data_IF_293560211459
#
_entry.id   IF_293560211459
#
_cell.length_a   1.000
_cell.length_b   1.000
_cell.length_c   1.000
_cell.angle_alpha   90.00
_cell.angle_beta   90.00
_cell.angle_gamma   90.00
#
_symmetry.space_group_name_H-M   'P 1'
#
loop_
_entity.id
_entity.type
_entity.pdbx_description
1 polymer ?
#
# COMPACT_ATOMS: atom_id res chain seq x y z
N UNK A 1 18.50 -1.56 -5.43
CA UNK A 1 17.15 -2.28 -5.79
C UNK A 1 16.11 -1.55 -4.86
N UNK A 2 14.59 -1.74 -5.85
CA UNK A 2 13.81 -1.65 -4.50
C UNK A 2 13.62 -2.98 -3.62
N UNK A 3 12.43 -2.43 -2.97
CA UNK A 3 12.45 -3.40 -1.97
C UNK A 3 10.39 -4.13 -2.47
N UNK A 4 9.82 -3.03 -3.10
CA UNK A 4 8.54 -3.48 -3.83
C UNK A 4 8.54 -2.46 -5.21
N UNK A 5 7.79 -3.44 -5.85
CA UNK A 5 7.46 -2.72 -7.16
C UNK A 5 6.69 -1.29 -7.34
N UNK A 6 5.57 -1.49 -6.55
CA UNK A 6 4.65 -0.22 -6.54
C UNK A 6 4.33 -0.18 -4.84
N UNK A 7 4.30 0.53 -4.27
CA UNK A 7 3.80 1.36 -3.01
C UNK A 7 2.73 2.29 -2.91
N UNK A 8 1.68 2.20 -2.98
CA UNK A 8 0.29 2.84 -2.64
C UNK A 8 0.46 3.72 -1.09
N UNK A 9 0.31 5.00 -1.10
CA UNK A 9 1.21 5.41 0.15
C UNK A 9 -0.41 6.55 0.76
N UNK A 10 -0.10 6.49 2.12
CA UNK A 10 -1.49 7.42 2.52
C UNK A 10 -2.91 7.12 2.36
N UNK A 11 -2.92 5.40 1.95
CA UNK A 11 -4.63 5.07 1.49
C UNK A 11 -5.43 4.77 2.90
N UNK A 12 -6.88 5.03 2.48
CA UNK A 12 -7.47 4.02 3.91
C UNK A 12 -8.11 3.12 3.48
N UNK A 13 -7.24 1.71 4.00
CA UNK A 13 -7.74 0.72 3.93
C UNK A 13 -8.61 -0.16 4.26
N UNK A 14 -9.45 -0.73 3.37
CA UNK A 14 -10.68 -1.13 3.92
C UNK A 14 -10.41 -3.11 3.86
N UNK A 15 -10.17 -3.44 4.87
CA UNK A 15 -10.32 -5.22 4.69
C UNK A 15 -11.82 -5.71 5.33
N UNK A 16 -11.83 -7.21 5.14
CA UNK A 16 -13.34 -7.69 5.38
C UNK A 16 -13.42 -7.67 6.39
N UNK A 17 -12.43 -7.19 7.67
CA UNK A 17 -12.57 -7.16 9.32
C UNK A 17 -12.41 -6.02 9.81
N UNK A 18 -11.65 -4.84 9.47
CA UNK A 18 -11.64 -2.76 9.72
C UNK A 18 -11.74 -2.59 8.37
N UNK A 19 -11.30 -1.05 8.66
CA UNK A 19 -11.00 -0.15 7.87
C UNK A 19 -9.72 1.00 8.82
N UNK A 20 -8.61 1.33 8.28
CA UNK A 20 -7.71 1.95 8.44
C UNK A 20 -7.09 2.49 7.80
N UNK A 21 -5.92 3.41 8.18
CA UNK A 21 -5.07 4.23 7.35
C UNK A 21 -3.58 3.62 7.03
N UNK A 22 -3.10 3.08 5.65
CA UNK A 22 -2.03 2.69 5.54
C UNK A 22 -1.19 3.09 4.54
N UNK A 23 -0.22 2.03 4.34
CA UNK A 23 0.34 1.52 3.06
C UNK A 23 0.38 0.83 2.27
N UNK A 24 0.16 0.11 0.90
CA UNK A 24 0.00 -1.42 0.76
C UNK A 24 1.10 -1.18 -0.46
N UNK A 25 2.16 -2.03 -0.08
CA UNK A 25 3.06 -2.90 -1.07
C UNK A 25 2.88 -3.95 -1.79
N UNK A 26 2.83 -3.70 -3.23
CA UNK A 26 3.11 -4.68 -4.10
C UNK A 26 4.31 -5.32 -4.58
N UNK A 27 4.61 -6.56 -4.79
CA UNK A 27 5.83 -7.00 -5.65
C UNK A 27 5.52 -8.17 -6.18
N UNK A 28 5.41 -8.04 -7.41
CA UNK A 28 4.71 -9.40 -8.77
C UNK A 28 3.66 -9.81 -8.50
N UNK A 29 2.87 -8.83 -8.59
CA UNK A 29 2.13 -8.62 -8.86
C UNK A 29 0.72 -8.76 -7.50
N UNK A 30 1.59 -9.16 -6.63
CA UNK A 30 0.75 -9.91 -5.18
C UNK A 30 1.02 -8.39 -4.17
N UNK A 31 0.00 -8.85 -3.52
CA UNK A 31 0.34 -7.80 -1.82
C UNK A 31 1.26 -8.46 -1.07
N UNK A 32 2.27 -7.70 -0.69
CA UNK A 32 3.01 -8.44 0.28
C UNK A 32 3.42 -7.84 1.37
N UNK A 33 3.00 -6.24 1.77
CA UNK A 33 2.58 -5.95 2.87
C UNK A 33 2.00 -4.59 2.82
N UNK A 34 1.06 -4.29 4.17
CA UNK A 34 0.30 -3.30 4.42
C UNK A 34 0.86 -3.20 5.69
N UNK A 35 1.26 -1.60 6.20
CA UNK A 35 1.70 -0.84 6.99
C UNK A 35 1.68 0.46 6.76
N UNK A 36 2.66 0.87 7.62
CA UNK A 36 3.51 1.94 7.46
C UNK A 36 4.51 2.44 7.86
N UNK A 37 5.73 3.11 6.47
CA UNK A 37 6.90 3.09 6.26
C UNK A 37 7.63 1.83 5.51
N UNK A 38 7.10 1.39 4.32
CA UNK A 38 7.05 0.08 3.80
C UNK A 38 8.56 0.27 3.41
N UNK A 39 9.49 0.97 3.37
CA UNK A 39 10.99 1.10 2.44
C UNK A 39 10.70 1.93 1.36
N UNK A 40 10.85 1.00 0.11
CA UNK A 40 11.67 2.07 -1.36
C UNK A 40 10.72 0.67 -1.98
N UNK A 41 9.94 1.43 -3.07
CA UNK A 41 9.44 0.78 -4.50
C UNK A 41 10.16 1.76 -5.53
N UNK A 42 9.76 0.91 -6.51
CA UNK A 42 10.06 1.49 -8.16
C UNK A 42 9.29 2.37 -8.41
N UNK A 43 7.88 2.59 -8.09
CA UNK A 43 6.71 2.92 -8.25
C UNK A 43 5.99 3.52 -7.24
N UNK A 44 5.89 5.01 -6.82
CA UNK A 44 4.75 5.28 -5.73
C UNK A 44 3.82 5.98 -6.09
N UNK A 45 1.78 5.48 -5.45
CA UNK A 45 1.18 6.36 -5.60
C UNK A 45 0.65 6.96 -4.16
N UNK A 46 -0.21 8.03 -4.72
CA UNK A 46 -0.35 9.02 -3.39
C UNK A 46 -1.67 8.84 -3.25
N UNK A 47 -2.41 8.08 -2.33
CA UNK A 47 -3.64 7.66 -2.19
C UNK A 47 -4.52 8.53 -1.01
N UNK A 48 -3.71 9.60 -0.62
CA UNK A 48 -4.73 10.25 0.52
C UNK A 48 -5.87 10.92 0.22
N UNK A 49 -6.32 10.20 1.16
CA UNK A 49 -8.22 10.78 0.91
C UNK A 49 -8.78 9.73 0.03
N UNK A 50 -8.17 8.72 -0.31
CA UNK A 50 -8.88 7.45 -1.61
C UNK A 50 -9.10 6.38 -0.51
N UNK A 51 -9.99 5.70 -0.95
CA UNK A 51 -10.20 4.16 -0.55
C UNK A 51 -9.83 3.25 -1.09
N UNK A 52 -8.89 2.41 -0.30
CA UNK A 52 -8.36 1.34 -0.98
C UNK A 52 -9.09 0.02 -0.50
N UNK A 53 -10.08 -0.95 -1.50
CA UNK A 53 -11.04 -1.94 -0.92
C UNK A 53 -9.91 -2.92 -1.96
N UNK A 54 -9.26 -3.82 -0.48
CA UNK A 54 -9.28 -4.88 -0.41
C UNK A 54 -9.24 -6.23 -0.37
#
# INVERSE_FOLDING_TARGET
MSDFDLIIKGGIVATAADTFRADVAVRNDIIRSVGEGLGTADETVDATGLMLSL
#
